data_IF_966207554681
#
_entry.id   IF_966207554681
#
_cell.length_a   1.000
_cell.length_b   1.000
_cell.length_c   1.000
_cell.angle_alpha   90.00
_cell.angle_beta   90.00
_cell.angle_gamma   90.00
#
_symmetry.space_group_name_H-M   'P 1'
#
loop_
_entity.id
_entity.type
_entity.pdbx_description
1 polymer ?
#
# COMPACT_ATOMS: atom_id res chain seq x y z
N UNK A 1 54.94 -22.15 17.16
CA UNK A 1 53.20 -22.65 17.51
C UNK A 1 52.03 -22.01 16.88
N UNK A 2 51.17 -22.75 15.85
CA UNK A 2 49.86 -22.06 15.59
C UNK A 2 49.19 -22.44 15.87
N UNK A 3 48.45 -21.53 16.82
CA UNK A 3 47.05 -20.91 17.32
C UNK A 3 46.22 -21.90 16.03
N UNK A 4 45.13 -23.05 16.44
CA UNK A 4 44.43 -23.46 15.15
C UNK A 4 43.28 -22.75 14.98
N UNK A 5 43.00 -22.16 13.30
CA UNK A 5 41.71 -21.27 13.38
C UNK A 5 40.94 -21.69 13.71
N UNK A 6 39.97 -21.39 14.99
CA UNK A 6 38.93 -21.66 15.32
C UNK A 6 37.65 -21.59 14.08
N UNK A 7 37.68 -23.03 13.60
CA UNK A 7 36.41 -23.04 12.65
C UNK A 7 35.01 -22.57 13.51
N UNK A 8 34.48 -20.56 13.28
CA UNK A 8 33.45 -20.70 13.79
C UNK A 8 32.41 -21.52 13.26
N UNK A 9 31.82 -22.13 14.31
CA UNK A 9 30.65 -22.89 13.74
C UNK A 9 29.45 -21.96 12.68
N UNK A 10 29.04 -23.17 11.46
CA UNK A 10 28.99 -22.40 10.24
C UNK A 10 27.48 -21.76 10.77
N UNK A 11 26.51 -22.14 11.86
CA UNK A 11 25.68 -21.41 12.96
C UNK A 11 25.65 -20.16 12.96
N UNK A 12 26.99 -19.74 13.81
CA UNK A 12 27.37 -18.59 13.94
C UNK A 12 27.89 -17.62 12.80
N UNK A 13 28.18 -18.00 11.47
CA UNK A 13 28.35 -17.19 10.42
C UNK A 13 27.02 -17.34 9.55
N UNK A 14 26.03 -18.19 9.71
CA UNK A 14 24.93 -17.97 9.11
C UNK A 14 24.12 -16.90 10.14
N UNK A 15 24.25 -16.52 11.34
CA UNK A 15 23.65 -15.52 11.95
C UNK A 15 24.48 -13.65 11.59
N UNK A 16 25.36 -14.09 10.56
CA UNK A 16 26.15 -12.97 9.87
C UNK A 16 25.58 -12.15 8.83
N UNK A 17 24.86 -13.13 8.63
CA UNK A 17 24.55 -12.30 7.02
C UNK A 17 22.67 -11.74 7.16
N UNK A 18 22.33 -10.42 6.74
CA UNK A 18 21.10 -9.95 6.82
C UNK A 18 20.21 -10.61 6.02
N UNK A 19 19.49 -11.42 6.77
CA UNK A 19 18.60 -12.23 6.47
C UNK A 19 17.89 -10.99 5.19
N UNK A 20 17.80 -11.63 3.78
CA UNK A 20 17.10 -11.04 3.29
C UNK A 20 15.86 -9.83 2.84
N UNK A 21 15.36 -8.58 2.65
CA UNK A 21 14.21 -8.15 3.09
C UNK A 21 13.22 -8.88 2.61
N UNK A 22 12.26 -9.08 3.63
CA UNK A 22 10.65 -9.81 3.23
C UNK A 22 9.98 -8.71 2.15
N UNK A 23 9.97 -9.26 1.09
CA UNK A 23 8.64 -8.42 0.35
C UNK A 23 7.73 -7.52 1.31
N UNK A 24 7.13 -6.75 0.33
CA UNK A 24 5.52 -6.04 1.51
C UNK A 24 4.81 -7.41 1.01
N UNK A 25 3.81 -7.28 1.78
CA UNK A 25 2.46 -8.15 1.55
C UNK A 25 2.27 -8.52 0.13
N UNK A 26 2.28 -9.40 -0.20
CA UNK A 26 2.01 -9.68 -1.70
C UNK A 26 0.30 -9.03 -2.23
N UNK A 27 -0.55 -9.01 -1.63
CA UNK A 27 -1.57 -8.74 -1.47
C UNK A 27 -1.61 -7.17 -1.78
N UNK A 28 -0.79 -6.50 -1.05
CA UNK A 28 -0.69 -5.07 -1.12
C UNK A 28 0.04 -4.60 -2.27
N UNK A 29 1.09 -5.44 -2.72
CA UNK A 29 1.64 -5.18 -3.96
C UNK A 29 1.22 -5.41 -4.89
N UNK A 30 -0.48 -6.69 -4.91
CA UNK A 30 -1.08 -6.65 -6.62
C UNK A 30 -1.64 -5.56 -6.27
N UNK A 31 -2.09 -5.11 -5.60
CA UNK A 31 -3.16 -3.77 -5.35
C UNK A 31 -2.68 -2.80 -5.70
N UNK A 32 -1.44 -2.35 -5.09
CA UNK A 32 -0.47 -1.69 -5.70
C UNK A 32 -0.18 -1.07 -7.22
N UNK A 33 0.09 -2.40 -7.76
CA UNK A 33 0.18 -2.83 -8.99
C UNK A 33 -0.99 -2.39 -10.01
N UNK A 34 -2.16 -2.95 -9.54
CA UNK A 34 -2.98 -2.96 -9.96
C UNK A 34 -3.82 -1.10 -10.56
N UNK A 35 -3.81 -1.00 -8.83
CA UNK A 35 -4.35 0.75 -9.05
C UNK A 35 -3.60 1.82 -9.66
N UNK A 36 -2.05 1.36 -9.96
CA UNK A 36 -1.15 2.64 -10.59
C UNK A 36 -1.14 2.41 -12.04
N UNK A 37 -1.79 1.52 -12.74
CA UNK A 37 -2.26 1.28 -14.16
C UNK A 37 -3.57 2.49 -14.34
N UNK A 38 -4.90 2.06 -13.91
CA UNK A 38 -5.96 2.53 -12.87
C UNK A 38 -5.65 4.05 -12.83
N UNK A 39 -4.88 4.80 -12.28
CA UNK A 39 -5.20 5.73 -12.17
C UNK A 39 -4.18 6.65 -12.81
N UNK A 40 -2.73 6.14 -13.48
CA UNK A 40 -2.33 6.30 -14.91
C UNK A 40 -2.98 6.73 -15.84
N UNK A 41 -4.49 5.53 -16.12
CA UNK A 41 -5.20 5.61 -17.74
C UNK A 41 -6.12 6.94 -16.85
N UNK A 42 -7.02 7.06 -15.87
CA UNK A 42 -7.54 7.88 -15.45
C UNK A 42 -6.71 9.31 -15.46
N UNK A 43 -5.80 9.39 -15.01
CA UNK A 43 -4.99 10.79 -15.38
C UNK A 43 -4.74 11.10 -17.03
N UNK A 44 -4.59 10.28 -17.69
CA UNK A 44 -4.32 10.40 -19.10
C UNK A 44 -5.57 11.15 -19.98
N UNK A 45 -6.80 10.24 -19.62
CA UNK A 45 -8.16 10.30 -19.69
C UNK A 45 -8.91 12.07 -19.31
N UNK A 46 -8.31 11.57 -18.49
CA UNK A 46 -8.68 13.79 -17.35
C UNK A 46 -8.18 14.65 -18.13
N UNK A 47 -6.57 14.44 -18.51
CA UNK A 47 -5.96 15.30 -19.09
C UNK A 47 -6.25 15.49 -20.86
N UNK A 48 -6.65 14.37 -20.89
CA UNK A 48 -7.59 14.49 -22.12
C UNK A 48 -9.03 15.00 -22.87
N UNK A 49 -9.60 15.55 -21.65
CA UNK A 49 -10.32 16.52 -20.83
C UNK A 49 -12.35 15.95 -21.56
N UNK A 50 -12.05 14.94 -21.43
CA UNK A 50 -13.36 14.27 -21.33
C UNK A 50 -13.99 14.21 -20.91
N UNK A 51 -14.55 15.16 -19.45
CA UNK A 51 -15.47 15.72 -18.75
C UNK A 51 -15.33 16.59 -17.68
N UNK A 52 -16.35 17.88 -17.43
CA UNK A 52 -15.98 18.65 -16.55
C UNK A 52 -15.22 18.47 -15.08
N UNK A 53 -15.83 17.22 -14.76
CA UNK A 53 -15.23 16.84 -13.27
C UNK A 53 -13.28 17.23 -13.70
N UNK A 54 -13.01 15.96 -14.85
CA UNK A 54 -11.66 15.70 -15.35
C UNK A 54 -10.79 16.78 -15.59
N UNK A 55 -11.18 18.17 -15.73
CA UNK A 55 -10.23 19.22 -15.72
C UNK A 55 -9.73 19.53 -14.49
N UNK A 56 -10.48 19.21 -12.92
CA UNK A 56 -9.98 20.00 -11.99
C UNK A 56 -9.78 18.75 -10.70
N UNK A 57 -11.17 17.81 -10.94
CA UNK A 57 -11.20 16.97 -9.20
C UNK A 57 -10.06 15.93 -9.49
N UNK A 58 -10.62 15.08 -10.46
CA UNK A 58 -9.75 13.83 -10.78
C UNK A 58 -8.31 13.79 -11.57
N UNK A 59 -7.82 14.88 -12.05
CA UNK A 59 -6.62 14.49 -12.10
C UNK A 59 -5.75 14.58 -11.05
N UNK A 60 -6.42 15.54 -9.91
CA UNK A 60 -5.70 15.98 -8.57
C UNK A 60 -5.68 14.59 -7.70
N UNK A 61 -6.75 13.88 -7.55
CA UNK A 61 -6.87 13.06 -6.98
C UNK A 61 -5.92 12.04 -7.63
N UNK A 62 -5.99 12.00 -9.00
CA UNK A 62 -5.01 10.93 -9.72
C UNK A 62 -3.49 10.72 -9.16
N UNK A 63 -3.29 12.17 -8.93
CA UNK A 63 -1.87 12.53 -9.27
C UNK A 63 -1.71 12.32 -8.02
N UNK A 64 -2.37 12.31 -6.58
CA UNK A 64 -2.65 12.28 -5.05
C UNK A 64 -2.16 11.04 -5.05
N UNK A 65 -3.29 9.98 -5.61
CA UNK A 65 -3.33 8.96 -5.73
C UNK A 65 -1.73 8.09 -6.33
N UNK A 66 -1.08 8.40 -7.01
CA UNK A 66 0.10 8.20 -7.74
C UNK A 66 1.41 8.74 -6.97
N UNK A 67 1.22 9.56 -6.35
CA UNK A 67 2.47 9.97 -5.61
C UNK A 67 2.39 8.81 -3.99
N UNK A 68 1.23 9.00 -3.36
CA UNK A 68 0.95 7.86 -2.15
C UNK A 68 1.29 6.21 -2.87
N UNK A 69 0.63 5.30 -3.61
CA UNK A 69 0.98 4.60 -4.06
C UNK A 69 3.14 4.25 -4.33
N UNK A 70 3.57 5.46 -4.91
CA UNK A 70 4.73 5.61 -5.09
C UNK A 70 5.75 5.37 -3.70
N UNK A 71 4.95 6.76 -2.75
CA UNK A 71 5.85 6.96 -1.78
C UNK A 71 5.68 5.57 -0.64
N UNK A 72 4.47 4.33 -1.03
CA UNK A 72 4.36 3.80 -0.09
C UNK A 72 5.79 2.14 -0.63
N UNK A 73 5.45 1.99 -1.97
CA UNK A 73 6.47 1.52 -2.58
C UNK A 73 7.74 2.05 -2.37
N UNK A 74 8.04 3.02 -2.77
CA UNK A 74 9.57 3.90 -1.58
C UNK A 74 10.07 3.14 -0.29
N UNK A 75 9.02 3.72 0.59
CA UNK A 75 8.94 3.35 2.01
C UNK A 75 8.79 1.99 2.34
N UNK A 76 8.04 0.75 1.85
CA UNK A 76 8.11 0.09 1.77
C UNK A 76 8.90 -1.09 1.04
N UNK A 77 10.44 -0.49 0.24
CA UNK A 77 11.72 -0.71 -0.36
C UNK A 77 12.63 -0.79 0.84
N UNK A 78 12.64 0.14 1.80
CA UNK A 78 13.88 1.23 2.64
C UNK A 78 14.20 -0.18 3.35
N UNK A 79 15.47 -0.56 3.66
CA UNK A 79 16.21 -1.01 5.26
C UNK A 79 15.50 -0.29 6.00
N UNK A 80 15.33 -0.83 7.14
CA UNK A 80 14.81 -0.19 8.45
C UNK A 80 15.23 -0.50 9.49
N UNK A 81 15.91 0.52 10.18
CA UNK A 81 16.52 0.28 11.19
C UNK A 81 15.40 0.03 12.37
N UNK A 82 15.83 -0.90 13.76
CA UNK A 82 14.47 -1.27 14.67
C UNK A 82 14.23 0.22 15.15
N UNK A 83 15.19 1.09 15.55
CA UNK A 83 14.09 2.41 15.86
C UNK A 83 13.80 3.33 15.13
N UNK A 84 13.39 3.23 13.80
CA UNK A 84 12.98 3.65 12.71
C UNK A 84 11.41 3.42 13.06
N UNK A 85 10.65 4.53 12.99
CA UNK A 85 8.83 4.16 12.69
C UNK A 85 8.60 3.38 11.68
N UNK A 86 7.13 2.55 11.34
CA UNK A 86 7.40 2.16 10.20
C UNK A 86 6.11 2.45 9.47
N UNK A 87 6.04 3.88 9.73
CA UNK A 87 4.58 4.40 9.45
C UNK A 87 3.28 3.69 8.76
N UNK A 88 3.40 2.20 8.76
CA UNK A 88 2.31 1.47 8.18
C UNK A 88 0.96 1.69 8.73
N UNK A 89 0.53 2.19 9.86
CA UNK A 89 -0.69 2.72 9.89
C UNK A 89 -0.91 3.76 9.60
N UNK A 90 0.04 4.94 9.42
CA UNK A 90 -0.22 6.37 8.53
C UNK A 90 -0.56 5.96 6.98
N UNK A 91 -0.13 4.89 6.18
CA UNK A 91 -0.33 4.49 5.13
C UNK A 91 -1.49 4.35 5.17
N UNK A 92 -1.95 3.15 5.96
CA UNK A 92 -3.20 2.28 5.71
C UNK A 92 -4.49 3.76 6.10
N UNK A 93 -3.85 4.96 7.34
CA UNK A 93 -4.79 5.76 7.57
C UNK A 93 -5.01 6.91 5.96
N UNK A 94 -3.81 7.31 5.39
CA UNK A 94 -4.10 7.47 4.55
C UNK A 94 -4.78 7.04 3.46
N UNK A 95 -4.56 6.19 2.94
CA UNK A 95 -5.69 4.73 1.94
C UNK A 95 -6.90 5.41 2.39
N UNK A 96 -7.42 5.09 3.78
CA UNK A 96 -8.56 5.67 3.64
C UNK A 96 -9.09 7.33 3.35
N UNK A 97 -8.59 8.04 3.92
CA UNK A 97 -8.74 9.59 3.35
C UNK A 97 -9.04 9.45 1.81
N UNK A 98 -8.29 8.73 1.15
CA UNK A 98 -7.63 8.89 -0.62
C UNK A 98 -9.02 8.07 -1.11
N UNK A 99 -9.71 6.97 -0.61
CA UNK A 99 -10.84 5.98 -0.98
C UNK A 99 -11.82 7.11 -0.73
N UNK A 100 -11.71 7.82 0.36
CA UNK A 100 -13.20 8.93 1.08
C UNK A 100 -13.19 9.99 -0.15
N UNK A 101 -12.00 10.35 -0.74
CA UNK A 101 -12.03 11.49 -1.71
C UNK A 101 -12.36 10.67 -2.70
N UNK A 102 -12.01 9.35 -3.40
CA UNK A 102 -12.55 8.55 -4.63
C UNK A 102 -13.78 8.70 -4.40
N UNK A 103 -14.22 8.27 -3.43
CA UNK A 103 -16.02 7.96 -3.46
C UNK A 103 -16.75 9.85 -3.63
N UNK A 104 -16.19 10.22 -2.84
CA UNK A 104 -16.67 11.54 -2.99
C UNK A 104 -17.01 11.95 -4.68
N UNK A 105 -15.47 11.67 -5.32
CA UNK A 105 -15.61 12.26 -6.66
C UNK A 105 -16.34 11.01 -7.22
N UNK A 106 -16.56 9.76 -7.11
CA UNK A 106 -17.72 8.95 -7.66
C UNK A 106 -18.94 9.75 -7.88
N UNK A 107 -19.68 9.99 -6.19
CA UNK A 107 -20.72 10.67 -6.35
C UNK A 107 -21.33 12.15 -7.32
N UNK A 108 -20.39 12.86 -7.00
CA UNK A 108 -19.73 13.90 -8.47
C UNK A 108 -20.30 13.35 -9.62
N UNK A 109 -19.27 12.88 -9.89
CA UNK A 109 -19.74 12.25 -11.37
C UNK A 109 -21.12 11.56 -11.66
N UNK A 110 -21.23 10.97 -10.94
CA UNK A 110 -22.55 10.49 -11.30
C UNK A 110 -23.85 11.86 -10.73
N UNK A 111 -23.82 11.83 -9.92
CA UNK A 111 -24.69 13.45 -9.81
C UNK A 111 -25.04 14.28 -11.18
N UNK A 112 -23.66 14.89 -12.05
CA UNK A 112 -23.33 15.47 -12.82
C UNK A 112 -23.83 14.86 -13.90
N UNK A 113 -23.66 12.98 -14.27
CA UNK A 113 -24.43 12.77 -15.25
C UNK A 113 -25.74 12.58 -15.32
N UNK A 114 -26.66 12.60 -14.03
CA UNK A 114 -27.78 12.27 -14.02
C UNK A 114 -28.58 13.43 -14.20
N UNK A 115 -27.70 14.88 -13.14
CA UNK A 115 -28.20 16.26 -13.61
C UNK A 115 -27.79 16.80 -15.07
N UNK A 116 -27.48 16.38 -15.51
CA UNK A 116 -26.53 16.78 -17.18
C UNK A 116 -27.73 17.17 -17.87
N UNK A 117 -29.17 16.76 -17.43
CA UNK A 117 -30.22 17.11 -18.34
C UNK A 117 -30.77 19.08 -17.86
N UNK A 118 -30.96 18.80 -16.29
CA UNK A 118 -31.19 20.08 -15.42
C UNK A 118 -30.69 21.22 -15.81
N UNK A 119 -29.53 21.59 -15.41
CA UNK A 119 -28.38 22.67 -15.20
C UNK A 119 -27.50 22.73 -16.79
N UNK A 120 -27.94 24.00 -17.47
CA UNK A 120 -27.16 24.34 -18.40
C UNK A 120 -25.68 24.16 -18.25
N UNK A 121 -24.75 24.39 -17.18
CA UNK A 121 -23.55 24.25 -16.78
C UNK A 121 -22.65 23.05 -17.32
N UNK A 122 -23.67 22.25 -16.82
CA UNK A 122 -23.45 20.42 -17.09
C UNK A 122 -24.19 19.91 -18.19
N UNK A 123 -24.47 20.55 -19.31
CA UNK A 123 -24.96 19.85 -20.50
C UNK A 123 -23.78 19.62 -21.20
N UNK A 124 -23.56 18.50 -22.31
CA UNK A 124 -22.73 18.01 -23.03
C UNK A 124 -22.53 19.38 -24.20
N UNK A 125 -23.50 20.02 -24.57
CA UNK A 125 -23.58 21.27 -25.49
C UNK A 125 -22.87 22.22 -25.27
N UNK A 126 -22.79 23.16 -23.41
CA UNK A 126 -22.13 23.90 -23.04
C UNK A 126 -20.78 23.61 -22.87
N UNK A 127 -20.56 22.16 -22.52
CA UNK A 127 -19.08 21.30 -22.62
C UNK A 127 -18.03 21.57 -23.67
N UNK A 128 -18.74 21.33 -24.97
CA UNK A 128 -18.56 21.71 -26.10
C UNK A 128 -18.16 22.81 -26.60
N UNK A 129 -19.31 24.10 -25.91
CA UNK A 129 -18.78 25.32 -26.65
C UNK A 129 -17.64 25.87 -25.52
N UNK A 130 -16.91 25.02 -24.43
CA UNK A 130 -15.44 25.41 -23.77
C UNK A 130 -14.45 24.69 -24.83
N UNK A 131 -14.75 24.26 -25.92
CA UNK A 131 -13.67 23.14 -26.71
C UNK A 131 -13.35 22.00 -26.05
N UNK A 132 -14.55 21.30 -24.96
CA UNK A 132 -13.49 20.18 -24.94
C UNK A 132 -14.33 18.89 -25.66
N UNK A 133 -13.93 17.97 -26.27
CA UNK A 133 -14.40 16.84 -27.24
C UNK A 133 -15.34 15.91 -25.73
N UNK A 134 -16.25 16.36 -25.25
CA UNK A 134 -16.48 15.67 -24.26
C UNK A 134 -17.89 14.94 -25.29
N UNK A 135 -18.05 13.40 -24.53
CA UNK A 135 -19.04 12.92 -25.55
C UNK A 135 -19.82 11.64 -24.51
N UNK A 136 -20.80 11.35 -24.37
CA UNK A 136 -21.70 10.28 -23.44
C UNK A 136 -20.66 9.11 -23.20
N UNK A 137 -19.87 8.67 -24.23
CA UNK A 137 -19.30 7.47 -24.08
C UNK A 137 -17.99 8.12 -23.06
N UNK A 138 -17.43 8.89 -23.30
CA UNK A 138 -16.63 9.21 -22.23
C UNK A 138 -16.54 9.55 -20.68
N UNK A 139 -17.63 10.50 -20.73
CA UNK A 139 -18.45 10.63 -19.26
C UNK A 139 -18.75 9.08 -18.29
N UNK A 140 -18.83 7.96 -19.08
CA UNK A 140 -19.22 6.57 -19.02
C UNK A 140 -18.10 6.19 -18.54
N UNK A 141 -17.10 6.45 -19.15
CA UNK A 141 -15.66 5.81 -18.96
C UNK A 141 -15.07 6.52 -17.76
N UNK A 142 -15.43 7.30 -17.56
CA UNK A 142 -14.69 8.10 -16.68
C UNK A 142 -15.70 8.15 -15.13
N UNK A 143 -16.49 7.38 -15.30
CA UNK A 143 -17.47 7.07 -14.11
C UNK A 143 -17.15 5.64 -13.79
N UNK A 144 -16.95 4.78 -14.83
CA UNK A 144 -16.13 3.50 -14.64
C UNK A 144 -15.01 3.28 -14.20
N UNK A 145 -13.56 4.16 -14.51
CA UNK A 145 -12.42 4.72 -14.01
C UNK A 145 -12.54 5.06 -12.60
N UNK A 146 -13.65 5.70 -12.44
CA UNK A 146 -13.69 6.73 -11.12
C UNK A 146 -14.22 5.02 -9.75
N UNK A 147 -14.99 4.72 -10.44
CA UNK A 147 -15.75 3.26 -9.25
C UNK A 147 -14.59 2.65 -9.39
N UNK A 148 -13.62 1.91 -10.56
CA UNK A 148 -12.74 0.49 -10.35
C UNK A 148 -11.59 1.84 -9.31
N UNK A 149 -10.91 2.92 -9.75
CA UNK A 149 -10.29 3.15 -8.60
C UNK A 149 -10.62 3.48 -7.35
N UNK A 150 -11.83 3.39 -6.55
CA UNK A 150 -12.87 3.73 -5.44
C UNK A 150 -12.59 2.26 -4.59
N UNK A 151 -12.59 1.35 -5.30
CA UNK A 151 -12.63 0.28 -4.99
C UNK A 151 -11.15 -0.69 -4.96
N UNK A 152 -10.45 -0.10 -5.74
CA UNK A 152 -8.96 -0.44 -5.31
C UNK A 152 -8.13 0.33 -4.37
N UNK A 153 -8.21 1.39 -4.36
CA UNK A 153 -7.93 2.18 -3.24
C UNK A 153 -8.36 2.10 -1.94
N UNK A 154 -9.88 1.64 -1.44
CA UNK A 154 -10.53 1.11 -0.80
C UNK A 154 -10.28 -0.07 -0.02
N UNK A 155 -9.96 -1.34 -1.61
CA UNK A 155 -9.80 -2.91 -1.15
C UNK A 155 -8.16 -2.43 -0.73
N UNK A 156 -7.49 -1.74 -0.57
CA UNK A 156 -6.08 -1.25 -0.65
C UNK A 156 -6.45 -1.24 1.44
N UNK A 157 -6.91 -0.19 1.42
CA UNK A 157 -7.43 0.27 2.37
C UNK A 157 -7.85 -0.73 3.83
N UNK A 158 -8.89 -1.48 2.97
CA UNK A 158 -9.28 -2.68 4.13
C UNK A 158 -8.06 -3.44 4.48
N UNK A 159 -7.63 -3.98 3.45
CA UNK A 159 -6.57 -4.93 3.48
C UNK A 159 -5.41 -4.66 4.74
N UNK A 160 -5.23 -3.60 3.99
CA UNK A 160 -3.89 -2.96 5.57
C UNK A 160 -4.59 -2.97 6.76
N UNK A 161 -6.04 -2.47 7.03
CA UNK A 161 -6.29 -2.60 8.35
C UNK A 161 -6.71 -3.72 8.69
N UNK A 162 -6.69 -4.82 7.91
CA UNK A 162 -7.25 -6.40 8.40
C UNK A 162 -5.64 -6.51 8.76
N UNK A 163 -4.71 -6.38 8.02
CA UNK A 163 -3.21 -6.31 8.64
C UNK A 163 -2.82 -5.71 9.87
N UNK A 164 -3.20 -4.54 10.46
CA UNK A 164 -3.15 -3.93 11.36
C UNK A 164 -3.72 -4.38 12.24
N UNK A 165 -5.31 -5.14 12.11
CA UNK A 165 -5.66 -5.78 13.12
C UNK A 165 -5.44 -6.95 13.42
N UNK A 166 -4.77 -7.79 12.93
CA UNK A 166 -4.43 -9.07 13.29
C UNK A 166 -2.94 -9.39 13.90
N UNK A 167 -1.60 -8.18 13.18
CA UNK A 167 -0.24 -8.33 13.43
C UNK A 167 -0.02 -6.95 14.53
N UNK A 168 -1.20 -5.99 14.67
CA UNK A 168 -0.71 -4.44 15.34
C UNK A 168 -0.73 -3.58 14.41
N UNK A 169 -0.43 -2.56 15.11
CA UNK A 169 -0.32 -1.21 14.49
C UNK A 169 1.16 -1.42 13.60
N UNK A 170 1.93 -2.25 13.50
CA UNK A 170 3.11 -2.27 12.89
C UNK A 170 3.44 -4.00 12.91
N UNK A 171 3.35 -4.06 11.92
CA UNK A 171 3.60 -5.78 11.25
C UNK A 171 4.69 -6.42 10.91
N UNK A 172 5.06 -7.55 11.86
CA UNK A 172 6.32 -8.24 11.88
C UNK A 172 6.69 -8.46 10.24
N UNK A 173 6.06 -8.73 9.25
CA UNK A 173 6.15 -8.98 7.76
C UNK A 173 6.28 -7.36 7.19
N UNK A 174 5.83 -6.46 7.53
CA UNK A 174 6.56 -4.81 7.34
C UNK A 174 7.47 -4.26 7.96
N UNK A 175 7.86 -5.24 9.06
CA UNK A 175 9.39 -4.95 9.54
C UNK A 175 10.69 -6.16 9.31
N UNK A 176 11.82 -5.79 8.69
CA UNK A 176 12.42 -7.09 8.60
C UNK A 176 13.30 -7.81 9.95
N UNK A 177 12.86 -9.42 9.26
CA UNK A 177 13.19 -10.25 10.17
C UNK A 177 14.25 -10.37 11.34
N UNK A 178 14.04 -10.53 12.44
CA UNK A 178 15.06 -10.31 13.30
C UNK A 178 14.89 -11.35 15.04
N UNK A 179 12.96 -11.31 14.64
CA UNK A 179 13.27 -11.58 16.32
C UNK A 179 12.73 -13.49 15.86
N UNK A 180 12.16 -13.87 15.37
CA UNK A 180 11.51 -15.06 15.35
C UNK A 180 12.79 -16.21 15.35
N UNK A 181 13.98 -16.26 15.11
CA UNK A 181 15.28 -17.15 15.56
C UNK A 181 15.89 -16.71 16.31
N UNK A 182 15.78 -15.64 17.24
CA UNK A 182 16.25 -15.36 18.40
C UNK A 182 14.88 -15.83 19.58
N UNK A 183 14.04 -15.48 19.39
CA UNK A 183 12.93 -16.53 19.95
C UNK A 183 13.08 -17.50 20.14
N UNK A 184 13.41 -18.32 19.19
CA UNK A 184 13.88 -19.78 18.85
C UNK A 184 14.75 -19.96 19.62
N UNK A 185 16.52 -19.26 19.19
CA UNK A 185 17.07 -19.66 19.80
C UNK A 185 17.23 -19.55 21.52
N UNK A 186 16.31 -18.42 22.38
CA UNK A 186 16.16 -18.08 23.22
C UNK A 186 15.49 -19.31 24.09
N UNK A 187 14.30 -19.91 23.43
CA UNK A 187 13.60 -20.60 23.92
C UNK A 187 14.60 -22.17 23.82
N UNK A 188 15.30 -22.56 22.85
CA UNK A 188 16.29 -23.31 22.70
C UNK A 188 17.04 -23.56 24.22
N UNK A 189 18.13 -22.49 24.38
CA UNK A 189 18.76 -22.25 25.48
C UNK A 189 17.88 -21.54 26.88
N UNK A 190 16.86 -21.22 26.87
CA UNK A 190 16.09 -22.07 28.25
C UNK A 190 15.54 -23.17 28.49
N UNK A 191 15.11 -24.14 27.50
CA UNK A 191 14.83 -25.33 27.95
C UNK A 191 15.89 -25.81 27.96
N UNK A 192 17.08 -25.73 27.21
CA UNK A 192 18.31 -26.61 27.96
C UNK A 192 19.05 -26.00 28.95
N UNK A 193 18.62 -24.87 29.54
CA UNK A 193 19.22 -24.36 30.78
C UNK A 193 18.31 -25.22 31.74
N UNK A 194 16.80 -24.85 31.58
CA UNK A 194 15.80 -25.94 32.80
C UNK A 194 16.26 -27.25 32.82
N UNK A 195 16.66 -27.51 31.75
CA UNK A 195 16.95 -29.47 32.00
C UNK A 195 18.34 -29.40 32.94
N UNK A 196 19.17 -28.43 32.61
CA UNK A 196 20.40 -28.93 33.46
C UNK A 196 20.27 -28.41 35.06
N UNK A 197 18.97 -27.46 35.11
CA UNK A 197 18.62 -27.47 36.48
C UNK A 197 17.87 -28.41 36.94
N UNK A 198 17.00 -29.07 36.35
CA UNK A 198 15.90 -30.04 36.73
C UNK A 198 16.95 -31.61 37.54
N UNK A 199 18.09 -31.55 36.65
CA UNK A 199 18.93 -32.87 36.92
C UNK A 199 20.03 -32.63 37.45
N UNK A 200 20.75 -32.15 38.69
CA UNK A 200 21.73 -31.89 39.35
C UNK A 200 22.68 -33.27 39.83
N UNK A 201 22.67 -34.85 39.43
CA UNK A 201 22.75 -35.70 40.17
C UNK A 201 23.26 -36.66 39.09
N UNK A 202 23.95 -36.02 37.66
CA UNK A 202 24.65 -36.78 36.67
C UNK A 202 25.88 -36.37 36.55
N UNK A 203 26.72 -35.33 37.58
CA UNK A 203 27.72 -34.78 37.44
C UNK A 203 28.50 -35.97 38.36
#
# INVERSE_FOLDING_TARGET
>A
MQLPRAVLPAFLQAQLYPTAPLPVPRSILLLTCFSIPGALTLLIVSMLDFGYLSMRVNPCISIYTLLYHLGVVLIGRRKRTPEAPSYFSTAVFSCYLLTVVWFVALILTIVVLASGHMHPYYQFAWLRLQGLPVTVHTQRAQVFLTLYETLMVGGLALKGHSIVHHEGPDPHDWRYTQFERVRAILRFILDDAIVLTAYPSLG
#
